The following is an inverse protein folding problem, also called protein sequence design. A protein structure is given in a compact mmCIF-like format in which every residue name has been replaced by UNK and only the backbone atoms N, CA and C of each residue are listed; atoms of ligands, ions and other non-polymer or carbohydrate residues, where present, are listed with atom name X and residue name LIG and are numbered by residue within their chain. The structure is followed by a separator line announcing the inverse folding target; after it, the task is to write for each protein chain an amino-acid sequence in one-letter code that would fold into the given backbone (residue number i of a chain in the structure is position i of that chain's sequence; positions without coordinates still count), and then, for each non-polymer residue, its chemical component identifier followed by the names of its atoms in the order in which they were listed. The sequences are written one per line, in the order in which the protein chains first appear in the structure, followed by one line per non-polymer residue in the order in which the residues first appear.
data_IF_473268920737
#
_entry.id   IF_473268920737
#
_cell.length_a   1.000
_cell.length_b   1.000
_cell.length_c   1.000
_cell.angle_alpha   90.00
_cell.angle_beta   90.00
_cell.angle_gamma   90.00
#
_symmetry.space_group_name_H-M   'P 1'
#
loop_
_entity.id
_entity.type
_entity.pdbx_description
1 polymer ?
#
# COMPACT_ATOMS: atom_id res chain seq x y z
N UNK A 1 -14.65 3.57 20.97
CA UNK A 1 -15.40 3.78 20.38
C UNK A 1 -15.78 2.88 19.02
N UNK A 2 -14.50 2.61 18.45
CA UNK A 2 -14.51 1.35 17.40
C UNK A 2 -14.52 0.39 18.42
N UNK A 3 -13.87 0.03 18.70
CA UNK A 3 -13.56 -1.27 19.72
C UNK A 3 -15.14 -1.63 19.93
N UNK A 4 -15.93 -0.95 20.40
CA UNK A 4 -17.19 -0.76 21.56
C UNK A 4 -18.47 -1.31 20.25
N UNK A 5 -18.08 -0.51 19.22
CA UNK A 5 -18.87 -0.88 17.83
C UNK A 5 -18.81 -2.36 17.25
N UNK A 6 -17.61 -2.95 17.28
CA UNK A 6 -17.28 -4.19 16.97
C UNK A 6 -17.77 -5.31 18.44
N UNK A 7 -17.61 -4.99 19.21
CA UNK A 7 -18.04 -5.68 20.56
C UNK A 7 -19.58 -5.60 20.37
N UNK A 8 -20.41 -4.92 20.08
CA UNK A 8 -22.05 -5.49 19.81
C UNK A 8 -22.12 -5.42 18.76
N UNK A 9 -21.15 -5.33 17.60
CA UNK A 9 -21.86 -5.99 16.43
C UNK A 9 -21.82 -7.69 16.80
N UNK A 10 -20.67 -8.15 17.23
CA UNK A 10 -20.31 -9.64 17.64
C UNK A 10 -21.47 -9.94 18.18
N UNK A 11 -21.52 -9.67 19.54
CA UNK A 11 -22.43 -10.05 20.68
C UNK A 11 -24.14 -10.02 19.70
N UNK A 12 -24.23 -9.21 19.16
CA UNK A 12 -25.60 -9.33 18.51
C UNK A 12 -25.94 -10.68 17.18
N UNK A 13 -24.24 -10.67 16.56
CA UNK A 13 -24.57 -12.00 16.08
C UNK A 13 -24.34 -13.50 16.59
N UNK A 14 -23.61 -13.44 17.55
CA UNK A 14 -24.25 -14.84 18.79
C UNK A 14 -25.59 -14.65 18.92
N UNK A 15 -26.20 -13.39 19.64
CA UNK A 15 -27.65 -13.85 20.31
C UNK A 15 -27.83 -14.21 18.77
N UNK A 16 -27.97 -13.55 17.52
CA UNK A 16 -28.90 -14.15 16.24
C UNK A 16 -28.68 -15.00 16.07
N UNK A 17 -27.58 -15.85 16.33
CA UNK A 17 -27.41 -16.91 16.35
C UNK A 17 -28.01 -17.87 17.36
N UNK A 18 -28.37 -17.47 18.42
CA UNK A 18 -29.14 -18.32 19.75
C UNK A 18 -30.64 -18.52 19.19
N UNK A 19 -30.75 -17.03 18.95
CA UNK A 19 -32.50 -17.07 17.97
C UNK A 19 -33.05 -18.34 17.11
N UNK A 20 -31.93 -18.07 16.02
CA UNK A 20 -31.84 -19.12 14.62
C UNK A 20 -31.85 -20.69 15.04
N UNK A 21 -31.02 -21.01 16.36
CA UNK A 21 -30.54 -22.63 16.80
C UNK A 21 -31.94 -22.47 17.90
N UNK A 22 -32.52 -21.85 18.07
CA UNK A 22 -34.02 -22.35 19.14
C UNK A 22 -33.69 -21.85 20.44
N UNK A 23 -32.17 -21.52 20.83
CA UNK A 23 -31.40 -21.53 22.22
C UNK A 23 -32.71 -20.49 23.06
N UNK A 24 -32.54 -19.52 22.56
CA UNK A 24 -33.56 -18.23 22.99
C UNK A 24 -34.66 -17.59 21.82
N UNK A 25 -35.65 -17.19 22.36
CA UNK A 25 -37.01 -17.10 21.40
C UNK A 25 -36.61 -15.45 21.42
N UNK A 26 -36.02 -14.47 21.38
CA UNK A 26 -35.80 -13.21 20.88
C UNK A 26 -34.14 -12.49 21.39
N UNK A 27 -33.54 -11.85 20.40
CA UNK A 27 -32.35 -11.55 20.54
C UNK A 27 -32.37 -10.02 21.64
N UNK A 28 -32.01 -10.34 22.91
CA UNK A 28 -32.02 -9.32 23.88
C UNK A 28 -31.20 -8.24 23.79
N UNK A 29 -30.23 -8.38 22.79
CA UNK A 29 -29.16 -7.45 22.25
C UNK A 29 -29.53 -6.50 20.98
N UNK A 30 -30.67 -6.86 20.65
CA UNK A 30 -31.26 -6.14 19.09
C UNK A 30 -31.15 -4.75 19.72
N UNK A 31 -30.36 -3.66 18.15
CA UNK A 31 -30.83 -2.36 18.33
C UNK A 31 -29.68 -1.91 19.01
N UNK A 32 -28.47 -2.63 20.04
CA UNK A 32 -27.47 -2.74 21.06
C UNK A 32 -26.71 -1.65 20.55
N UNK A 33 -26.07 -1.53 19.17
CA UNK A 33 -24.80 -0.47 18.69
C UNK A 33 -25.89 0.37 18.74
N UNK A 34 -26.86 1.29 18.89
CA UNK A 34 -27.42 2.89 18.74
C UNK A 34 -27.37 3.01 19.92
N UNK A 35 -27.40 2.35 21.08
CA UNK A 35 -27.23 2.89 22.07
C UNK A 35 -25.53 3.53 22.65
N UNK A 36 -24.48 3.20 21.25
CA UNK A 36 -23.25 3.96 21.40
C UNK A 36 -22.84 5.64 20.81
N UNK A 37 -22.66 6.27 20.74
CA UNK A 37 -22.17 6.95 19.91
C UNK A 37 -21.18 6.39 18.88
N UNK A 38 -21.69 6.77 17.76
CA UNK A 38 -21.27 6.32 16.60
C UNK A 38 -19.31 7.16 16.21
N UNK A 39 -18.74 6.45 16.45
CA UNK A 39 -16.88 6.45 16.04
C UNK A 39 -16.99 7.34 15.23
N UNK A 40 -16.06 8.65 15.44
CA UNK A 40 -16.37 9.65 14.24
C UNK A 40 -15.18 9.09 13.48
N UNK A 41 -15.30 8.92 11.71
CA UNK A 41 -14.37 8.41 11.17
C UNK A 41 -13.34 9.09 10.73
N UNK A 42 -12.32 9.05 11.08
CA UNK A 42 -10.82 9.77 10.81
C UNK A 42 -10.28 8.74 9.30
N UNK A 43 -9.42 10.01 8.55
CA UNK A 43 -8.84 9.16 7.16
C UNK A 43 -7.73 9.33 8.11
N UNK A 44 -7.18 8.07 7.39
CA UNK A 44 -5.40 7.82 7.11
C UNK A 44 -4.92 9.55 6.92
N UNK A 45 -3.63 9.87 8.07
CA UNK A 45 -2.83 10.85 7.46
C UNK A 45 -2.25 11.07 6.34
N UNK A 46 -2.47 11.88 5.78
CA UNK A 46 -1.84 12.03 4.27
C UNK A 46 -1.17 13.07 4.23
N UNK A 47 -0.13 13.34 3.22
CA UNK A 47 0.43 15.00 2.84
C UNK A 47 -0.04 15.22 1.75
N UNK A 48 0.10 16.44 1.44
CA UNK A 48 -0.47 17.22 0.24
C UNK A 48 0.63 16.55 -0.51
N UNK A 49 0.32 17.09 -1.81
CA UNK A 49 1.56 16.61 -3.14
C UNK A 49 2.67 17.79 -3.30
N UNK A 50 2.54 19.01 -2.47
CA UNK A 50 3.59 19.70 -3.13
C UNK A 50 4.74 19.47 -1.77
N UNK A 51 4.52 18.46 -0.56
CA UNK A 51 5.17 18.17 0.40
C UNK A 51 5.73 16.91 0.01
N UNK A 52 6.14 16.11 -0.95
CA UNK A 52 6.42 14.95 -1.51
C UNK A 52 8.09 15.47 -1.34
N UNK A 53 8.14 16.13 -1.84
CA UNK A 53 9.91 16.70 -1.55
C UNK A 53 10.55 16.85 -0.40
N UNK A 54 9.58 17.07 0.47
CA UNK A 54 10.50 16.54 2.36
C UNK A 54 10.24 15.43 2.44
N UNK A 55 9.01 14.70 2.16
CA UNK A 55 9.35 13.21 2.53
C UNK A 55 10.33 12.67 1.60
N UNK A 56 10.67 13.31 0.47
CA UNK A 56 12.05 12.35 -0.26
C UNK A 56 13.83 12.84 0.31
N UNK A 57 13.23 13.87 1.12
CA UNK A 57 14.77 14.63 1.71
C UNK A 57 14.68 14.10 3.07
N UNK A 58 13.66 13.69 3.64
CA UNK A 58 13.74 13.29 4.66
C UNK A 58 14.13 11.59 5.14
N UNK A 59 13.29 10.76 3.89
CA UNK A 59 13.73 9.89 3.87
C UNK A 59 14.97 9.12 3.31
N UNK A 60 15.77 10.46 2.39
CA UNK A 60 17.42 10.68 2.10
C UNK A 60 18.02 10.93 3.56
N UNK A 61 17.61 11.45 4.70
CA UNK A 61 18.76 11.43 5.91
C UNK A 61 18.59 10.86 6.95
N UNK A 62 17.43 10.12 7.16
CA UNK A 62 16.68 8.99 7.81
C UNK A 62 17.98 7.84 8.30
N UNK A 63 18.14 8.12 9.58
CA UNK A 63 18.99 6.90 10.05
C UNK A 63 18.35 5.29 10.17
N UNK A 64 17.66 4.67 8.93
CA UNK A 64 17.04 3.54 9.02
C UNK A 64 17.51 2.37 8.26
N UNK A 65 17.23 1.24 8.53
CA UNK A 65 17.53 0.27 7.34
C UNK A 65 17.62 0.39 6.09
N UNK A 66 18.50 0.11 4.97
CA UNK A 66 18.51 0.14 3.73
C UNK A 66 17.41 -0.85 3.15
N UNK A 67 17.05 -2.34 3.84
CA UNK A 67 15.48 -2.87 3.54
C UNK A 67 14.04 -2.48 3.86
N UNK A 68 13.99 -1.69 5.00
CA UNK A 68 12.91 -0.63 5.29
C UNK A 68 12.58 0.69 4.05
N UNK A 69 13.81 1.52 4.20
CA UNK A 69 14.10 2.25 3.37
C UNK A 69 13.31 1.76 2.13
N UNK A 70 13.97 0.58 1.13
CA UNK A 70 13.67 0.58 0.05
C UNK A 70 12.44 -0.25 -0.19
N UNK A 71 11.92 -0.55 1.45
CA UNK A 71 10.41 -1.04 1.23
C UNK A 71 9.13 0.44 1.09
N UNK A 72 10.07 1.11 1.77
CA UNK A 72 8.68 2.69 1.52
C UNK A 72 9.03 2.78 0.41
N UNK A 73 9.88 3.00 -0.78
CA UNK A 73 9.89 3.55 -1.42
C UNK A 73 9.30 2.96 -2.76
N UNK A 74 9.85 1.41 -2.15
CA UNK A 74 8.55 0.67 -2.86
C UNK A 74 7.40 0.57 -3.11
N UNK A 75 6.95 0.82 -1.67
CA UNK A 75 5.33 1.07 -1.56
C UNK A 75 4.95 2.48 -2.17
N UNK A 76 5.62 3.36 -2.25
CA UNK A 76 5.50 4.77 -2.82
C UNK A 76 5.48 4.72 -4.68
N UNK A 77 6.29 4.08 -5.42
CA UNK A 77 6.11 3.57 -6.67
C UNK A 77 5.28 2.91 -7.11
N UNK A 78 4.48 1.89 -6.16
CA UNK A 78 3.49 0.73 -6.71
C UNK A 78 2.74 1.52 -6.21
N UNK A 79 2.37 1.79 -5.12
CA UNK A 79 1.09 2.12 -4.42
C UNK A 79 0.17 1.60 -4.10
N UNK A 80 0.76 0.01 -3.66
CA UNK A 80 0.20 -0.92 -3.15
C UNK A 80 -0.11 -0.57 -1.69
N UNK A 81 -1.00 -2.00 -1.00
CA UNK A 81 -1.26 -1.76 0.12
C UNK A 81 -0.07 -2.13 0.92
N UNK A 82 0.36 -1.55 2.66
CA UNK A 82 1.28 -2.08 3.17
C UNK A 82 1.48 -3.53 3.49
N UNK A 83 0.60 -4.35 3.77
CA UNK A 83 0.80 -5.89 3.51
C UNK A 83 1.08 -6.51 2.13
N UNK A 84 0.18 -6.08 0.69
CA UNK A 84 0.85 -6.37 -0.35
C UNK A 84 2.32 -6.08 -0.93
N UNK A 85 3.05 -4.36 0.00
CA UNK A 85 4.15 -4.62 -0.17
C UNK A 85 5.21 -4.93 0.28
N UNK A 86 4.79 -5.60 1.87
CA UNK A 86 5.40 -6.56 3.28
C UNK A 86 5.79 -7.59 2.50
N UNK A 87 4.58 -8.55 1.80
CA UNK A 87 4.95 -9.93 1.13
C UNK A 87 5.47 -10.01 -0.16
N UNK A 88 6.12 -8.73 -0.82
CA UNK A 88 6.29 -9.19 -2.08
C UNK A 88 7.54 -10.40 -2.33
N UNK A 89 7.00 -11.15 -2.86
CA UNK A 89 8.53 -12.36 -3.49
C UNK A 89 8.97 -12.16 -4.67
N UNK A 90 10.04 -12.61 -4.56
CA UNK A 90 10.69 -13.02 -5.82
C UNK A 90 9.96 -13.27 -7.04
N UNK A 91 9.11 -14.98 -7.09
CA UNK A 91 8.86 -15.60 -8.04
C UNK A 91 7.63 -14.55 -8.41
N UNK A 92 6.62 -13.51 -7.88
CA UNK A 92 5.88 -12.99 -8.46
C UNK A 92 6.01 -11.51 -9.37
N UNK A 93 7.49 -11.73 -9.95
CA UNK A 93 8.14 -10.68 -10.07
C UNK A 93 8.49 -10.58 -11.53
N UNK A 94 8.11 -10.57 -13.03
CA UNK A 94 8.23 -10.52 -14.13
C UNK A 94 8.88 -9.58 -14.36
N UNK A 95 10.63 -9.80 -14.52
CA UNK A 95 11.37 -9.18 -15.35
C UNK A 95 11.36 -8.70 -16.52
N UNK A 96 10.91 -9.49 -17.57
CA UNK A 96 11.24 -9.41 -18.83
C UNK A 96 9.67 -8.57 -19.10
N UNK A 97 8.44 -8.95 -18.87
CA UNK A 97 7.34 -8.03 -18.89
C UNK A 97 7.78 -6.69 -17.97
N UNK A 98 8.08 -6.54 -17.31
CA UNK A 98 8.41 -5.72 -16.38
C UNK A 98 6.80 -5.13 -15.64
N UNK A 99 6.32 -6.26 -14.88
CA UNK A 99 5.32 -6.59 -13.80
C UNK A 99 5.67 -7.29 -12.90
N UNK A 100 4.35 -7.21 -11.83
CA UNK A 100 3.95 -7.66 -10.50
C UNK A 100 3.24 -8.57 -10.44
N UNK A 101 3.13 -9.31 -10.43
CA UNK A 101 1.44 -10.67 -10.13
C UNK A 101 1.36 -10.76 -8.69
N UNK A 102 0.38 -9.97 -8.10
CA UNK A 102 0.04 -10.30 -6.46
C UNK A 102 -1.31 -11.14 -6.71
N UNK A 103 -0.61 -12.88 -6.14
CA UNK A 103 -2.10 -13.49 -6.38
C UNK A 103 -3.24 -13.17 -5.54
N UNK A 104 -4.58 -13.80 -5.78
CA UNK A 104 -5.63 -13.47 -5.24
C UNK A 104 -6.04 -13.88 -3.49
N UNK A 105 -5.00 -15.12 -2.97
CA UNK A 105 -4.77 -15.23 -1.74
C UNK A 105 -3.95 -14.62 -0.94
N UNK A 106 -3.42 -13.53 -1.07
CA UNK A 106 -2.61 -12.12 -0.82
C UNK A 106 -3.49 -11.04 -0.84
N UNK A 107 -4.41 -10.96 -1.54
CA UNK A 107 -5.23 -9.46 -1.75
C UNK A 107 -6.73 -9.53 -0.97
N UNK A 108 -6.67 -8.19 -0.06
CA UNK A 108 -7.81 -7.83 0.60
C UNK A 108 -9.38 -8.52 0.26
N UNK A 109 -9.01 -8.40 -1.47
CA UNK A 109 -10.29 -8.82 -2.18
C UNK A 109 -10.52 -9.51 -2.92
N UNK A 110 -9.24 -10.63 -2.64
CA UNK A 110 -9.36 -12.14 -3.32
C UNK A 110 -9.07 -12.21 -4.67
N UNK A 111 -9.06 -11.04 -5.51
CA UNK A 111 -8.95 -11.11 -6.69
C UNK A 111 -6.71 -10.90 -7.27
N UNK A 112 -6.60 -11.11 -8.51
CA UNK A 112 -5.19 -11.19 -8.81
C UNK A 112 -5.00 -9.67 -9.34
N UNK A 113 -3.97 -9.39 -8.52
CA UNK A 113 -3.73 -7.97 -9.14
C UNK A 113 -2.90 -7.50 -9.65
N UNK A 114 -2.13 -7.14 -11.01
CA UNK A 114 -1.16 -7.02 -11.91
C UNK A 114 -0.67 -5.61 -11.59
N UNK A 115 0.65 -5.47 -11.03
CA UNK A 115 1.27 -4.24 -11.06
C UNK A 115 2.12 -3.80 -12.16
N UNK A 116 2.05 -2.68 -12.66
CA UNK A 116 3.29 -2.70 -13.83
C UNK A 116 4.38 -2.00 -13.39
N UNK A 117 5.69 -1.99 -13.43
CA UNK A 117 6.61 -1.97 -12.89
C UNK A 117 7.60 -1.03 -13.41
N UNK A 118 8.13 0.28 -12.83
CA UNK A 118 8.63 1.55 -13.53
C UNK A 118 10.13 0.89 -13.20
N UNK A 119 11.16 1.67 -14.40
CA UNK A 119 12.55 1.70 -14.15
C UNK A 119 12.94 1.29 -12.80
N UNK A 120 12.18 2.69 -11.78
CA UNK A 120 12.18 3.02 -10.96
C UNK A 120 12.31 2.15 -9.51
N UNK A 121 11.23 1.53 -9.55
CA UNK A 121 10.61 0.41 -9.50
C UNK A 121 11.21 -0.88 -8.99
N UNK A 122 12.21 -1.13 -10.93
CA UNK A 122 12.96 -2.13 -10.52
C UNK A 122 14.58 -2.14 -10.23
N UNK A 123 14.81 -1.10 -10.44
CA UNK A 123 16.08 -0.29 -9.58
C UNK A 123 16.06 -0.75 -7.96
N UNK A 124 14.86 -0.64 -7.26
CA UNK A 124 14.75 -0.91 -5.95
C UNK A 124 14.75 -2.55 -5.80
N UNK A 125 14.44 -3.32 -6.60
CA UNK A 125 14.52 -4.77 -7.01
C UNK A 125 15.94 -4.94 -6.65
N UNK A 126 16.73 -4.56 -7.60
CA UNK A 126 18.25 -4.75 -7.63
C UNK A 126 18.90 -4.53 -6.73
N UNK A 127 18.31 -3.08 -6.12
CA UNK A 127 19.32 -2.90 -4.42
C UNK A 127 19.21 -4.11 -3.74
N UNK A 128 17.73 -4.50 -3.79
CA UNK A 128 17.29 -5.58 -2.74
C UNK A 128 18.00 -6.96 -2.93
N UNK A 129 18.08 -7.51 -4.37
CA UNK A 129 18.63 -8.60 -5.10
C UNK A 129 19.86 -9.44 -4.08
N UNK A 130 21.21 -8.14 -4.11
CA UNK A 130 22.36 -8.95 -3.20
C UNK A 130 21.54 -9.22 -1.64
N UNK A 131 20.69 -8.76 -1.05
CA UNK A 131 20.35 -9.31 0.32
C UNK A 131 19.48 -10.39 0.79
N UNK A 132 18.76 -10.16 -0.68
CA UNK A 132 17.63 -11.35 -0.39
C UNK A 132 16.81 -11.71 -1.73
N UNK A 133 17.63 -11.67 -2.92
CA UNK A 133 17.61 -12.79 -4.26
C UNK A 133 17.49 -14.12 -3.47
N UNK A 134 18.24 -14.88 -2.79
CA UNK A 134 18.22 -16.08 -2.37
C UNK A 134 17.12 -16.24 -1.46
N UNK A 135 15.97 -15.84 -1.34
CA UNK A 135 14.83 -15.99 -0.26
C UNK A 135 13.79 -15.69 -0.63
N UNK A 136 12.61 -16.34 0.05
CA UNK A 136 11.43 -16.09 -0.98
C UNK A 136 11.23 -15.09 -1.15
N UNK A 137 11.20 -13.64 -0.38
CA UNK A 137 10.69 -12.28 0.14
C UNK A 137 11.62 -11.46 -0.06
N UNK A 138 11.07 -10.24 -1.21
CA UNK A 138 12.19 -9.63 -1.10
C UNK A 138 12.48 -8.47 0.01
N UNK A 139 11.44 -8.20 0.90
CA UNK A 139 11.73 -8.07 1.85
C UNK A 139 11.26 -8.59 3.48
N UNK A 140 12.49 -9.56 3.29
CA UNK A 140 12.62 -10.72 4.75
C UNK A 140 12.27 -9.68 6.34
N UNK A 141 11.55 -10.82 7.20
CA UNK A 141 11.94 -10.29 8.23
C UNK A 141 13.14 -10.17 9.40
N UNK A 142 13.42 -9.64 9.58
CA UNK A 142 15.15 -9.51 10.55
C UNK A 142 14.59 -10.65 11.87
N UNK A 143 13.46 -11.02 12.11
CA UNK A 143 13.39 -11.69 13.32
C UNK A 143 13.39 -13.13 12.28
N UNK A 144 12.71 -13.65 11.66
CA UNK A 144 12.91 -15.01 10.71
C UNK A 144 12.67 -14.68 9.35
N UNK A 145 14.09 -14.92 8.77
CA UNK A 145 14.24 -14.78 7.02
C UNK A 145 13.10 -15.46 6.27
N UNK A 146 12.59 -16.79 7.01
CA UNK A 146 11.03 -17.51 6.38
C UNK A 146 10.15 -16.76 5.73
N UNK A 147 9.97 -15.58 7.11
CA UNK A 147 8.65 -14.50 6.89
C UNK A 147 9.31 -13.02 5.78
N UNK A 148 8.48 -12.61 5.64
CA UNK A 148 8.08 -11.18 5.32
C UNK A 148 8.31 -10.42 6.57
N UNK A 149 8.55 -9.34 6.07
CA UNK A 149 8.59 -8.02 6.90
C UNK A 149 7.50 -7.70 7.70
N UNK A 150 7.13 -6.99 8.70
CA UNK A 150 5.78 -6.86 9.06
C UNK A 150 5.23 -5.43 8.82
N UNK A 151 4.49 -5.43 8.42
CA UNK A 151 3.41 -4.52 7.71
C UNK A 151 3.54 -3.16 7.81
N UNK A 152 3.43 -3.43 9.51
CA UNK A 152 3.80 -1.60 10.22
C UNK A 152 4.87 -1.25 10.23
N UNK A 153 6.31 -1.90 9.58
CA UNK A 153 7.79 -1.02 9.63
C UNK A 153 7.82 0.11 9.24
N UNK A 154 7.13 0.43 7.61
CA UNK A 154 6.97 1.69 7.34
C UNK A 154 6.34 2.70 8.04
N UNK A 155 5.42 2.32 8.84
CA UNK A 155 4.85 3.48 10.26
C UNK A 155 5.83 3.32 11.12
N UNK A 156 6.34 2.55 11.05
CA UNK A 156 7.21 2.71 12.52
C UNK A 156 8.64 4.16 12.26
N UNK A 157 8.81 3.58 10.80
CA UNK A 157 9.94 4.33 10.13
C UNK A 157 9.53 5.84 10.12
N UNK A 158 8.30 5.87 9.21
CA UNK A 158 7.79 7.19 8.90
C UNK A 158 7.79 8.12 10.77
N UNK A 159 7.03 7.57 11.47
CA UNK A 159 6.81 7.78 12.67
C UNK A 159 8.48 8.52 13.36
N UNK A 160 9.51 7.52 13.33
CA UNK A 160 10.50 8.00 13.75
C UNK A 160 11.13 9.60 12.98
N UNK A 161 10.72 9.17 11.34
CA UNK A 161 11.62 10.40 10.58
C UNK A 161 10.55 11.37 11.19
N UNK A 162 9.67 11.85 12.34
CA UNK A 162 8.80 13.15 12.29
C UNK A 162 7.70 13.18 11.22
N UNK A 163 6.77 12.08 11.00
CA UNK A 163 5.81 12.00 10.21
C UNK A 163 4.42 11.15 10.93
N UNK A 164 5.06 11.71 12.43
CA UNK A 164 3.72 11.08 13.24
C UNK A 164 2.49 11.73 13.43
N UNK A 165 1.53 10.94 13.40
CA UNK A 165 -0.03 12.13 12.71
C UNK A 165 0.00 12.95 11.29
N UNK A 166 0.76 12.71 10.74
CA UNK A 166 0.92 13.47 9.49
C UNK A 166 0.90 12.56 8.17
N UNK A 167 1.82 11.78 8.30
CA UNK A 167 1.70 10.47 7.29
C UNK A 167 1.64 8.86 7.62
N UNK A 168 0.90 8.12 7.38
CA UNK A 168 1.01 6.64 7.51
C UNK A 168 1.30 5.79 5.91
N UNK A 169 1.94 4.91 6.20
CA UNK A 169 2.37 4.07 4.72
C UNK A 169 0.98 3.69 3.76
N UNK A 170 -0.34 3.94 4.47
CA UNK A 170 -1.41 3.87 3.79
C UNK A 170 -1.74 5.08 3.27
N UNK A 171 -1.19 5.81 3.69
CA UNK A 171 -1.57 7.27 3.26
C UNK A 171 -0.92 8.12 2.34
N UNK A 172 0.20 7.28 2.09
CA UNK A 172 1.13 7.00 1.03
C UNK A 172 -0.01 6.83 -0.52
N UNK A 173 -0.61 6.10 -0.78
CA UNK A 173 -1.88 5.55 -1.34
C UNK A 173 -2.62 6.79 -2.15
N UNK A 174 -3.19 7.12 -0.46
CA UNK A 174 -3.70 8.97 -0.34
C UNK A 174 -2.96 10.11 -1.60
N UNK A 175 -1.56 10.37 -1.06
CA UNK A 175 -0.94 11.07 -1.84
C UNK A 175 -1.10 10.97 -3.23
N UNK A 176 -0.62 9.96 -3.54
CA UNK A 176 -0.52 9.41 -5.15
C UNK A 176 -1.77 9.60 -5.70
N UNK A 177 -2.90 9.39 -5.06
CA UNK A 177 -4.72 9.19 -5.48
C UNK A 177 -4.72 10.59 -5.97
N UNK A 178 -4.20 11.78 -4.81
CA UNK A 178 -4.51 12.88 -5.16
C UNK A 178 -3.65 13.46 -5.78
N UNK A 179 -2.38 13.44 -6.00
CA UNK A 179 -1.53 14.17 -7.15
C UNK A 179 -1.90 13.93 -8.46
N UNK A 180 -2.21 12.20 -8.50
CA UNK A 180 -3.03 11.62 -10.08
C UNK A 180 -4.27 12.21 -10.42
N UNK A 181 -5.31 12.47 -9.31
CA UNK A 181 -6.43 12.93 -10.29
C UNK A 181 -6.18 14.68 -10.12
N UNK A 182 -5.17 15.67 -9.24
CA UNK A 182 -4.64 16.72 -9.43
C UNK A 182 -4.30 16.89 -11.41
N UNK A 183 -3.61 15.67 -11.49
CA UNK A 183 -3.05 15.73 -13.00
C UNK A 183 -3.57 15.43 -14.76
N UNK A 184 -5.60 14.80 -13.50
CA UNK A 184 -6.57 15.09 -14.49
C UNK A 184 -5.74 13.41 -14.99
N UNK A 185 -4.89 12.29 -14.76
CA UNK A 185 -5.21 11.16 -15.05
C UNK A 185 -6.51 10.26 -14.78
N UNK A 186 -7.33 9.57 -15.58
CA UNK A 186 -8.48 9.05 -15.52
C UNK A 186 -8.50 8.27 -14.33
N UNK A 187 -10.23 8.78 -13.64
CA UNK A 187 -10.40 8.26 -12.71
C UNK A 187 -10.42 6.25 -12.64
N UNK A 188 -10.62 5.97 -13.36
CA UNK A 188 -10.99 4.22 -13.45
C UNK A 188 -9.33 3.56 -13.52
N UNK A 189 -8.32 4.50 -13.94
CA UNK A 189 -7.08 3.49 -14.37
C UNK A 189 -6.19 4.10 -13.18
N UNK A 190 -6.38 5.34 -12.04
CA UNK A 190 -6.03 5.35 -10.88
C UNK A 190 -7.00 4.42 -10.05
N UNK A 191 -7.91 4.06 -9.90
CA UNK A 191 -8.81 3.55 -9.04
C UNK A 191 -8.32 1.38 -9.01
N UNK A 192 -8.09 1.24 -10.72
CA UNK A 192 -7.61 0.03 -11.31
C UNK A 192 -6.22 -0.18 -10.66
N UNK A 193 -5.54 1.13 -10.30
CA UNK A 193 -3.91 1.24 -9.99
C UNK A 193 -3.75 0.87 -8.43
N UNK A 194 -4.90 1.31 -7.60
CA UNK A 194 -5.13 0.99 -6.09
C UNK A 194 -5.84 -0.06 -5.60
N UNK A 195 -5.64 -1.36 -6.76
CA UNK A 195 -6.66 -2.39 -6.92
C UNK A 195 -8.13 -2.10 -5.90
N UNK A 196 -8.84 -0.96 -6.18
CA UNK A 196 -10.01 -0.50 -5.36
C UNK A 196 -11.11 -1.31 -6.34
N UNK A 197 -12.52 -1.29 -5.67
CA UNK A 197 -13.59 -2.27 -6.13
C UNK A 197 -14.17 -0.90 -6.28
N UNK A 198 -15.02 -1.00 -8.05
CA UNK A 198 -16.24 -0.07 -7.88
C UNK A 198 -17.26 -0.96 -7.49
N UNK A 199 -17.73 0.51 -6.84
CA UNK A 199 -18.78 0.18 -5.92
C UNK A 199 -20.09 0.37 -6.38
N UNK A 200 -20.17 0.44 -7.69
CA UNK A 200 -20.98 -0.01 -8.90
C UNK A 200 -21.49 -1.14 -9.32
N UNK A 201 -22.14 -1.97 -8.28
CA UNK A 201 -22.03 -3.60 -8.74
C UNK A 201 -22.89 -3.74 -10.19
N UNK A 202 -23.39 -2.83 -10.68
CA UNK A 202 -23.80 -3.24 -12.56
C UNK A 202 -22.14 -2.74 -13.07
N UNK A 203 -21.77 -1.67 -13.22
CA UNK A 203 -20.54 -0.94 -13.58
C UNK A 203 -19.63 -2.32 -13.63
N UNK A 204 -19.18 -2.68 -12.45
CA UNK A 204 -18.06 -3.69 -12.25
C UNK A 204 -18.77 -4.95 -12.88
N UNK A 205 -20.09 -5.60 -13.24
CA UNK A 205 -20.31 -6.91 -13.76
C UNK A 205 -20.02 -6.76 -15.71
N UNK A 206 -19.69 -5.22 -16.00
CA UNK A 206 -19.88 -5.53 -17.58
C UNK A 206 -18.15 -5.00 -17.67
N UNK A 207 -17.31 -4.27 -16.44
CA UNK A 207 -16.10 -3.75 -16.92
C UNK A 207 -15.19 -4.46 -16.08
N UNK A 208 -14.22 -5.44 -17.00
CA UNK A 208 -13.20 -6.24 -17.12
C UNK A 208 -11.76 -5.59 -17.31
N UNK A 209 -11.55 -4.07 -17.52
CA UNK A 209 -10.59 -4.01 -17.94
C UNK A 209 -9.81 -4.18 -17.18
N UNK A 210 -8.02 -4.21 -17.23
CA UNK A 210 -6.79 -3.86 -16.37
C UNK A 210 -6.68 -3.10 -16.82
N UNK A 211 -6.64 -1.93 -17.66
CA UNK A 211 -6.01 -0.95 -18.40
C UNK A 211 -4.63 -0.61 -18.54
N UNK A 212 -3.66 -2.37 -18.13
CA UNK A 212 -2.56 -2.41 -18.27
C UNK A 212 -1.64 -1.42 -18.56
N UNK A 213 -2.01 -0.99 -20.03
CA UNK A 213 -0.76 0.23 -20.84
C UNK A 213 -0.98 1.53 -20.10
N UNK A 214 -2.21 2.08 -20.07
CA UNK A 214 -2.70 3.10 -19.69
C UNK A 214 -2.07 3.07 -18.03
N UNK A 215 -2.30 2.02 -17.29
CA UNK A 215 -1.35 2.29 -16.00
C UNK A 215 0.10 1.98 -15.76
N UNK A 216 0.19 1.73 -17.23
CA UNK A 216 2.02 1.99 -17.37
C UNK A 216 2.59 3.28 -17.20
N UNK A 217 1.64 4.17 -18.71
CA UNK A 217 2.30 5.50 -18.54
C UNK A 217 1.95 6.11 -17.33
N UNK A 218 0.77 5.97 -16.69
CA UNK A 218 0.52 6.70 -15.07
C UNK A 218 1.76 6.57 -14.38
N UNK A 219 1.55 4.90 -14.31
CA UNK A 219 2.78 5.23 -13.01
C UNK A 219 4.45 5.49 -13.64
N UNK A 220 4.75 5.36 -14.77
CA UNK A 220 5.73 6.10 -14.83
C UNK A 220 5.80 7.45 -14.93
N UNK A 221 4.76 7.97 -15.06
CA UNK A 221 4.73 9.36 -14.89
C UNK A 221 4.86 9.68 -13.18
N UNK A 222 4.42 8.98 -12.39
CA UNK A 222 4.08 8.94 -10.98
C UNK A 222 5.41 8.45 -10.52
N UNK A 223 5.90 7.69 -11.02
CA UNK A 223 7.56 7.33 -10.46
C UNK A 223 8.36 8.28 -10.95
N UNK A 224 8.31 9.66 -12.33
CA UNK A 224 9.25 10.21 -12.48
C UNK A 224 8.75 11.60 -11.14
N UNK A 225 7.67 11.80 -11.00
CA UNK A 225 7.61 12.98 -9.77
C UNK A 225 8.11 12.74 -8.67
N UNK A 226 8.32 11.13 -8.08
CA UNK A 226 8.92 10.91 -7.20
C UNK A 226 10.64 11.21 -7.38
N UNK A 227 11.10 10.87 -8.49
CA UNK A 227 12.39 11.16 -8.78
C UNK A 227 12.86 12.74 -8.59
N UNK A 228 11.64 13.39 -9.54
CA UNK A 228 12.20 14.82 -9.81
C UNK A 228 11.87 15.69 -8.21
N UNK A 229 11.12 14.97 -7.26
CA UNK A 229 10.92 15.62 -5.69
C UNK A 229 12.31 15.06 -4.74
N UNK A 230 12.58 14.00 -5.08
CA UNK A 230 14.10 13.26 -4.79
C UNK A 230 15.63 14.37 -5.56
N UNK A 231 15.00 15.53 -6.35
CA UNK A 231 16.00 16.20 -7.01
C UNK A 231 17.21 16.46 -5.25
N UNK A 232 18.23 16.28 -5.88
CA UNK A 232 19.97 16.56 -4.59
C UNK A 232 19.70 15.66 -3.60
N UNK A 233 18.91 14.71 -3.71
CA UNK A 233 18.75 13.57 -2.35
C UNK A 233 18.75 12.09 -3.50
N UNK A 234 19.34 11.28 -2.25
CA UNK A 234 19.31 10.17 -3.12
C UNK A 234 18.22 9.45 -2.76
N UNK A 235 17.56 8.88 -3.91
CA UNK A 235 16.64 8.19 -3.96
C UNK A 235 17.20 6.71 -4.13
N UNK A 236 16.81 5.45 -3.33
CA UNK A 236 17.07 4.05 -3.51
C UNK A 236 16.58 3.65 -5.22
N UNK A 237 15.58 4.35 -5.51
CA UNK A 237 15.34 3.94 -7.21
C UNK A 237 15.99 4.29 -8.20
N UNK A 238 17.03 5.35 -7.92
CA UNK A 238 17.87 6.32 -8.95
C UNK A 238 19.17 5.16 -9.28
N UNK A 239 19.20 3.70 -8.68
CA UNK A 239 20.20 2.83 -8.20
C UNK A 239 21.42 3.44 -8.44
N UNK A 240 22.39 2.11 -9.11
CA UNK A 240 23.68 2.09 -9.34
C UNK A 240 24.10 3.55 -10.21
N UNK A 241 23.41 3.98 -10.92
CA UNK A 241 23.44 4.97 -11.97
C UNK A 241 23.81 6.11 -11.62
N UNK A 242 23.18 6.45 -9.96
CA UNK A 242 22.58 7.77 -9.76
C UNK A 242 24.43 7.72 -8.96
N UNK A 243 25.30 6.84 -8.70
CA UNK A 243 26.61 7.25 -7.89
C UNK A 243 27.30 7.26 -9.21
N UNK A 244 27.49 7.44 -10.40
CA UNK A 244 27.68 7.87 -10.99
C UNK A 244 28.35 9.59 -11.49
N UNK A 245 27.30 10.03 -11.46
CA UNK A 245 27.05 11.59 -11.27
C UNK A 245 28.26 12.42 -10.74
N UNK A 246 28.68 11.91 -9.57
CA UNK A 246 29.58 12.73 -8.84
C UNK A 246 31.01 12.44 -9.15
N UNK A 247 31.29 13.50 -10.35
CA UNK A 247 32.32 13.94 -11.28
C UNK A 247 32.39 15.04 -10.53
#
# INVERSE_FOLDING_TARGET
LETVKRLCQRLNEIMTFAVNTGVIHHNPLAGIKDKFANPIKQHNPTLDPNQLPLLMETLHRASIKLPTRVMIEWQLHTMVRPGESAGTKWEEIDFDNSTWTIPPARMKKKREHVVPLTAQALSLLEVMRPISGHMAHVFPSQRDPLRHANEGTPNVALKRMGFKDALTAHGMRALASTTLNEQSFDYDVIEMALAHIDPNETRRSYNHAQYLPRRRIMMEWWSQQIDDAATGNMSMAAGIKGLRSIK
#
